data_IF_592292741387
#
_entry.id   IF_592292741387
#
_cell.length_a   1.000
_cell.length_b   1.000
_cell.length_c   1.000
_cell.angle_alpha   90.00
_cell.angle_beta   90.00
_cell.angle_gamma   90.00
#
_symmetry.space_group_name_H-M   'P 1'
#
loop_
_entity.id
_entity.type
_entity.pdbx_description
1 polymer ?
#
# COMPACT_ATOMS: atom_id res chain seq x y z
N UNK A 1 -2.14 34.98 8.74
CA UNK A 1 -1.47 34.51 7.88
C UNK A 1 -0.50 33.26 8.23
N UNK A 2 0.58 33.80 8.62
CA UNK A 2 1.53 32.63 9.32
C UNK A 2 0.58 31.76 10.60
N UNK A 3 -0.17 32.44 11.39
CA UNK A 3 -0.35 31.93 12.73
C UNK A 3 -1.82 30.72 12.54
N UNK A 4 -2.48 31.17 11.34
CA UNK A 4 -3.66 30.00 11.48
C UNK A 4 -3.04 29.06 10.79
N UNK A 5 -2.50 29.00 10.09
CA UNK A 5 -1.89 28.06 9.06
C UNK A 5 -0.89 27.01 10.05
N UNK A 6 0.42 27.37 10.86
CA UNK A 6 0.95 26.85 12.39
C UNK A 6 -0.16 26.23 13.57
N UNK A 7 -0.89 27.11 13.46
CA UNK A 7 -2.01 26.55 14.71
C UNK A 7 -3.12 25.23 13.68
N UNK A 8 -2.66 25.05 12.74
CA UNK A 8 -3.80 24.19 11.86
C UNK A 8 -2.66 23.24 12.01
N UNK A 9 -1.14 23.14 11.63
CA UNK A 9 -0.11 22.32 11.91
C UNK A 9 -0.16 21.32 12.86
N UNK A 10 -0.07 22.46 14.19
CA UNK A 10 0.13 22.26 15.66
C UNK A 10 -1.17 20.83 15.72
N UNK A 11 -2.10 21.22 15.29
CA UNK A 11 -3.90 20.52 16.30
C UNK A 11 -3.06 18.93 15.20
N UNK A 12 -2.90 19.59 14.12
CA UNK A 12 -2.87 18.09 12.95
C UNK A 12 -1.51 17.31 13.97
N UNK A 13 -0.48 17.64 14.10
CA UNK A 13 0.38 17.01 14.76
C UNK A 13 -0.10 16.76 16.16
N UNK A 14 -1.24 17.19 17.21
CA UNK A 14 -1.39 16.30 18.13
C UNK A 14 -2.54 15.80 17.77
N UNK A 15 -2.98 15.25 17.04
CA UNK A 15 -4.19 14.61 16.27
C UNK A 15 -5.60 14.85 16.48
N UNK A 16 -5.77 16.38 16.62
CA UNK A 16 -7.18 17.33 16.51
C UNK A 16 -7.46 17.27 15.68
N UNK A 17 -8.09 16.52 14.90
CA UNK A 17 -8.21 16.99 13.24
C UNK A 17 -9.94 17.86 13.52
N UNK A 18 -10.21 17.61 14.08
CA UNK A 18 -11.80 18.50 14.07
C UNK A 18 -11.40 19.90 14.18
N UNK A 19 -10.65 19.92 15.21
CA UNK A 19 -9.93 21.13 15.59
C UNK A 19 -9.41 22.21 14.42
N UNK A 20 -8.51 21.73 13.82
CA UNK A 20 -7.53 22.27 12.48
C UNK A 20 -8.52 22.24 11.36
N UNK A 21 -9.73 21.32 11.02
CA UNK A 21 -10.57 21.89 10.35
C UNK A 21 -11.14 23.31 10.85
N UNK A 22 -12.06 23.52 12.14
CA UNK A 22 -12.24 24.10 12.18
C UNK A 22 -11.56 25.73 11.95
N UNK A 23 -10.26 25.98 12.38
CA UNK A 23 -9.50 26.73 12.37
C UNK A 23 -8.81 26.74 10.84
N UNK A 24 -8.86 25.99 9.74
CA UNK A 24 -8.79 26.22 8.66
C UNK A 24 -10.28 26.86 7.61
N UNK A 25 -11.51 26.47 7.85
CA UNK A 25 -13.04 27.06 7.59
C UNK A 25 -12.61 28.19 8.04
N UNK A 26 -12.32 28.82 9.56
CA UNK A 26 -12.16 29.85 9.95
C UNK A 26 -11.45 30.40 8.78
N UNK A 27 -10.22 29.61 8.87
CA UNK A 27 -9.09 31.01 8.04
C UNK A 27 -9.47 31.16 6.53
N UNK A 28 -10.20 30.22 5.88
CA UNK A 28 -10.48 30.73 4.47
C UNK A 28 -12.17 31.70 4.64
N UNK A 29 -12.61 32.02 5.64
CA UNK A 29 -13.53 32.88 5.93
C UNK A 29 -13.04 34.28 5.51
N UNK A 30 -11.68 34.23 6.38
CA UNK A 30 -11.12 35.77 5.93
C UNK A 30 -10.78 35.96 4.87
N UNK A 31 -9.91 34.83 4.44
CA UNK A 31 -8.81 34.58 3.12
C UNK A 31 -9.14 33.82 2.31
N UNK A 32 -10.52 33.76 1.56
CA UNK A 32 -10.99 32.44 0.78
C UNK A 32 -10.13 32.12 -0.16
N UNK A 33 -8.72 32.87 -0.45
CA UNK A 33 -7.92 32.09 -1.58
C UNK A 33 -6.64 32.23 -0.89
N UNK A 34 -6.29 31.89 -0.03
CA UNK A 34 -5.31 31.39 0.50
C UNK A 34 -4.73 29.74 0.31
N UNK A 35 -3.91 30.07 -0.58
CA UNK A 35 -3.06 28.62 -0.90
C UNK A 35 -3.11 27.54 0.12
N UNK A 36 -1.87 28.13 0.96
CA UNK A 36 -1.45 27.30 2.04
C UNK A 36 -2.60 26.88 2.59
N UNK A 37 -3.58 27.42 3.39
CA UNK A 37 -4.43 26.68 4.13
C UNK A 37 -5.59 25.80 3.10
N UNK A 38 -5.76 26.53 2.19
CA UNK A 38 -6.48 25.23 1.04
C UNK A 38 -5.95 24.25 1.16
N UNK A 39 -4.22 24.22 0.56
CA UNK A 39 -3.77 22.83 0.36
C UNK A 39 -3.83 22.02 1.77
N UNK A 40 -3.25 22.80 2.95
CA UNK A 40 -3.55 21.75 4.26
C UNK A 40 -4.82 21.49 4.56
N UNK A 41 -6.23 22.05 4.66
CA UNK A 41 -7.30 21.91 4.38
C UNK A 41 -8.00 20.60 3.57
N UNK A 42 -7.56 20.85 2.41
CA UNK A 42 -7.91 19.84 1.53
C UNK A 42 -7.44 18.31 1.86
N UNK A 43 -6.13 18.41 2.50
CA UNK A 43 -5.12 17.03 2.72
C UNK A 43 -5.87 16.34 3.83
N UNK A 44 -6.10 17.17 5.00
CA UNK A 44 -6.70 17.07 6.18
C UNK A 44 -8.58 16.72 6.18
N UNK A 45 -9.00 17.05 5.17
CA UNK A 45 -10.31 16.41 4.58
C UNK A 45 -9.98 15.31 3.98
N UNK A 46 -9.46 14.88 2.94
CA UNK A 46 -8.94 13.57 2.47
C UNK A 46 -8.50 12.91 3.67
N UNK A 47 -7.78 12.98 4.96
CA UNK A 47 -7.50 12.34 6.36
C UNK A 47 -8.39 11.52 6.92
N UNK A 48 -9.27 12.74 7.12
CA UNK A 48 -10.91 12.70 7.67
C UNK A 48 -11.66 11.82 6.90
N UNK A 49 -11.40 11.10 5.52
CA UNK A 49 -12.12 10.71 4.69
C UNK A 49 -13.91 11.35 4.24
N UNK A 50 -13.15 12.94 4.38
CA UNK A 50 -14.09 13.92 3.33
C UNK A 50 -13.78 14.14 2.16
N UNK A 51 -13.81 13.41 1.34
CA UNK A 51 -13.73 13.48 -0.36
C UNK A 51 -14.47 14.47 -0.98
N UNK A 52 -15.58 14.88 -0.90
CA UNK A 52 -16.62 15.71 -1.39
C UNK A 52 -16.14 16.98 -1.12
N UNK A 53 -16.06 17.20 0.75
CA UNK A 53 -15.42 18.62 0.49
C UNK A 53 -14.44 18.88 0.31
N UNK A 54 -12.92 18.01 0.25
CA UNK A 54 -11.59 17.67 -0.65
C UNK A 54 -11.41 18.03 -1.66
N UNK A 55 -12.54 17.63 -2.38
CA UNK A 55 -12.73 17.74 -4.04
C UNK A 55 -12.87 19.14 -4.73
N UNK A 56 -13.90 19.34 -3.70
CA UNK A 56 -14.67 20.85 -3.97
C UNK A 56 -13.20 22.05 -3.60
N UNK A 57 -11.92 22.16 -2.70
CA UNK A 57 -11.00 22.77 -1.92
C UNK A 57 -9.46 22.56 -3.27
N UNK A 58 -9.63 21.20 -3.58
CA UNK A 58 -8.91 21.03 -4.92
C UNK A 58 -8.97 21.77 -6.06
N UNK A 59 -10.56 21.48 -6.73
CA UNK A 59 -11.17 22.56 -7.92
C UNK A 59 -11.03 24.26 -7.40
N UNK A 60 -11.32 24.44 -6.66
CA UNK A 60 -10.63 25.71 -6.40
C UNK A 60 -8.94 25.96 -6.63
N UNK A 61 -8.29 25.51 -5.93
CA UNK A 61 -6.58 25.47 -5.82
C UNK A 61 -6.63 25.54 -7.59
N UNK A 62 -6.88 24.58 -8.35
CA UNK A 62 -6.71 24.36 -10.13
C UNK A 62 -7.47 25.34 -10.48
N UNK A 63 -8.30 26.36 -9.53
CA UNK A 63 -9.07 27.47 -10.96
C UNK A 63 -7.54 28.78 -10.54
N UNK A 64 -7.46 28.82 -9.23
CA UNK A 64 -6.39 29.56 -8.65
C UNK A 64 -5.45 29.67 -9.15
N UNK A 65 -4.70 28.40 -9.69
CA UNK A 65 -3.42 28.39 -10.02
C UNK A 65 -2.90 26.81 -10.56
N UNK A 66 -3.38 26.85 -12.08
CA UNK A 66 -3.60 25.68 -13.13
C UNK A 66 -2.35 24.93 -13.22
N UNK A 67 -1.09 26.14 -13.24
CA UNK A 67 -0.05 25.37 -13.94
C UNK A 67 0.84 25.16 -12.58
N UNK A 68 0.64 25.49 -11.44
CA UNK A 68 1.53 25.11 -10.53
C UNK A 68 0.57 24.09 -9.66
N UNK A 69 1.91 23.37 -8.52
CA UNK A 69 1.55 22.11 -7.70
C UNK A 69 0.56 21.11 -8.26
N UNK A 70 1.53 19.90 -8.85
CA UNK A 70 1.23 18.84 -9.23
C UNK A 70 -0.12 18.55 -8.23
N UNK A 71 0.55 18.10 -6.66
CA UNK A 71 -0.18 17.31 -5.80
C UNK A 71 -1.63 17.26 -6.11
N UNK A 72 -2.20 18.53 -6.07
CA UNK A 72 -3.92 18.65 -6.03
C UNK A 72 -4.33 17.84 -7.54
N UNK A 73 -3.44 17.88 -8.18
CA UNK A 73 -3.91 17.16 -9.65
C UNK A 73 -4.10 15.72 -9.93
N UNK A 74 -2.88 14.98 -8.52
CA UNK A 74 -2.67 13.62 -8.67
C UNK A 74 -3.98 12.93 -7.40
N UNK A 75 -4.20 14.23 -6.34
CA UNK A 75 -5.22 14.22 -5.53
C UNK A 75 -6.78 13.76 -5.95
N UNK A 76 -7.16 14.57 -7.24
CA UNK A 76 -8.48 15.18 -8.01
C UNK A 76 -7.84 13.68 -8.51
N UNK A 77 -6.74 13.23 -9.41
CA UNK A 77 -7.05 11.73 -10.32
C UNK A 77 -7.69 10.63 -8.99
N UNK A 78 -7.27 10.95 -7.75
CA UNK A 78 -7.66 9.78 -6.95
C UNK A 78 -9.12 9.69 -6.59
N UNK A 79 -9.77 10.79 -6.68
CA UNK A 79 -11.47 11.60 -6.25
C UNK A 79 -11.91 11.13 -7.60
N UNK A 80 -11.56 10.91 -8.52
CA UNK A 80 -12.35 10.54 -9.75
C UNK A 80 -12.03 9.45 -10.61
N UNK A 81 -13.06 9.02 -11.53
CA UNK A 81 -12.73 8.09 -12.07
C UNK A 81 -12.37 7.71 -13.77
N UNK A 82 -12.34 6.80 -14.24
CA UNK A 82 -12.22 6.97 -15.49
C UNK A 82 -11.39 7.85 -16.23
N UNK A 83 -11.67 8.34 -17.36
CA UNK A 83 -10.48 9.43 -19.13
C UNK A 83 -10.92 10.67 -17.78
N UNK A 84 -11.78 11.15 -16.89
CA UNK A 84 -11.82 12.53 -15.96
C UNK A 84 -10.56 12.52 -14.73
N UNK A 85 -9.93 11.53 -14.27
CA UNK A 85 -8.61 11.22 -13.39
C UNK A 85 -7.48 10.63 -14.14
N UNK A 86 -7.98 10.54 -15.51
CA UNK A 86 -6.26 10.49 -16.41
C UNK A 86 -6.17 11.85 -16.93
N UNK A 87 -7.21 12.42 -17.39
CA UNK A 87 -7.21 13.98 -17.39
C UNK A 87 -6.04 14.76 -16.19
N UNK A 88 -6.60 14.57 -14.94
CA UNK A 88 -5.92 15.45 -13.87
C UNK A 88 -4.55 14.59 -13.87
N UNK A 89 -4.51 13.37 -13.75
CA UNK A 89 -2.86 12.41 -13.56
C UNK A 89 -2.59 13.22 -15.05
N UNK A 90 -2.93 13.59 -16.37
CA UNK A 90 -1.62 13.87 -17.33
C UNK A 90 -1.56 15.50 -17.02
N UNK A 91 -2.57 15.93 -16.09
CA UNK A 91 -1.93 17.52 -15.42
C UNK A 91 -0.87 17.50 -14.77
N UNK A 92 -0.98 16.40 -14.04
CA UNK A 92 -0.06 17.01 -12.48
C UNK A 92 1.07 15.80 -13.19
N UNK A 93 1.52 15.03 -14.34
CA UNK A 93 2.73 14.18 -14.66
C UNK A 93 3.27 15.39 -15.76
N UNK A 94 2.52 16.24 -16.12
CA UNK A 94 3.25 17.42 -16.89
C UNK A 94 3.88 18.31 -16.41
N UNK A 95 3.00 18.45 -14.93
CA UNK A 95 3.96 20.05 -13.84
C UNK A 95 4.91 18.85 -13.48
N UNK A 96 5.14 17.70 -13.14
CA UNK A 96 6.31 16.94 -12.70
C UNK A 96 7.64 16.80 -13.44
N UNK A 97 7.06 16.79 -14.75
CA UNK A 97 8.03 16.38 -16.31
C UNK A 97 8.83 17.58 -16.01
N UNK A 98 8.16 19.13 -15.77
CA UNK A 98 8.40 20.25 -15.80
C UNK A 98 9.46 20.53 -14.39
N UNK A 99 9.17 20.31 -13.47
CA UNK A 99 9.73 20.23 -11.98
C UNK A 99 11.46 19.31 -12.28
N UNK A 100 11.02 18.38 -13.27
CA UNK A 100 12.43 17.27 -13.10
C UNK A 100 13.20 17.75 -13.97
N UNK A 101 12.88 18.31 -15.01
CA UNK A 101 13.63 19.15 -16.27
C UNK A 101 14.17 20.67 -15.63
N UNK A 102 13.46 20.90 -14.94
CA UNK A 102 14.11 22.66 -14.00
C UNK A 102 15.51 22.43 -13.53
N UNK A 103 15.38 21.14 -12.28
CA UNK A 103 16.10 20.66 -12.00
C UNK A 103 17.71 20.57 -11.95
N UNK A 104 17.68 19.94 -13.54
CA UNK A 104 18.57 19.34 -14.61
C UNK A 104 19.32 21.02 -15.21
N UNK A 105 18.84 22.17 -14.70
CA UNK A 105 19.49 23.26 -15.00
C UNK A 105 20.46 23.49 -14.22
N UNK A 106 22.04 24.28 -14.59
CA UNK A 106 22.66 25.17 -13.66
C UNK A 106 22.07 26.08 -12.29
N UNK A 107 21.49 26.93 -12.94
CA UNK A 107 20.74 28.09 -12.91
C UNK A 107 19.88 27.64 -11.10
N UNK A 108 18.81 26.53 -11.18
CA UNK A 108 18.07 26.36 -10.61
C UNK A 108 18.11 26.10 -9.03
N UNK A 109 19.26 25.91 -8.19
CA UNK A 109 20.30 25.70 -6.98
C UNK A 109 19.55 26.41 -5.73
N UNK A 110 18.69 26.83 -5.98
CA UNK A 110 17.93 28.03 -4.68
C UNK A 110 16.62 28.22 -4.21
N UNK A 111 15.48 27.02 -5.01
CA UNK A 111 14.30 27.18 -4.45
C UNK A 111 13.64 26.19 -4.34
N UNK A 112 12.84 26.29 -2.89
CA UNK A 112 12.78 25.16 -1.71
C UNK A 112 12.60 23.65 -1.93
N UNK A 113 13.30 22.81 -1.26
CA UNK A 113 13.68 21.64 -2.30
C UNK A 113 12.78 20.31 -1.99
N UNK A 114 12.09 20.00 -3.34
CA UNK A 114 11.76 18.86 -3.37
C UNK A 114 12.95 18.16 -3.90
N UNK A 115 13.11 17.27 -3.47
CA UNK A 115 13.94 16.19 -3.48
C UNK A 115 13.76 15.38 -4.96
N UNK A 116 14.82 15.35 -5.94
CA UNK A 116 15.12 15.07 -7.05
C UNK A 116 14.18 13.32 -7.05
N UNK A 117 14.18 12.70 -6.05
CA UNK A 117 13.68 11.13 -5.59
C UNK A 117 12.34 11.66 -5.55
N UNK A 118 11.98 12.10 -4.56
CA UNK A 118 10.45 12.50 -4.41
C UNK A 118 10.07 12.45 -5.25
N UNK A 119 10.07 13.57 -6.54
CA UNK A 119 9.02 13.79 -7.79
C UNK A 119 9.57 12.59 -8.59
N UNK A 120 10.87 12.11 -8.65
CA UNK A 120 10.52 11.31 -9.18
C UNK A 120 9.98 9.68 -9.02
N UNK A 121 9.12 9.84 -7.35
CA UNK A 121 8.45 8.81 -7.14
C UNK A 121 7.52 9.31 -7.28
N UNK A 122 6.87 10.36 -7.02
CA UNK A 122 5.45 11.22 -7.56
C UNK A 122 5.42 10.96 -8.72
N UNK A 123 6.24 10.48 -9.82
CA UNK A 123 5.95 10.76 -11.11
C UNK A 123 5.59 9.00 -11.77
N UNK A 124 6.55 8.63 -11.03
CA UNK A 124 6.24 6.90 -10.83
C UNK A 124 5.20 6.45 -10.13
N UNK A 125 4.55 6.81 -9.35
CA UNK A 125 3.11 6.62 -8.74
C UNK A 125 2.18 7.02 -9.51
N UNK A 126 2.22 8.16 -10.29
CA UNK A 126 1.31 8.90 -11.11
C UNK A 126 1.13 8.10 -12.26
N UNK A 127 2.13 7.41 -12.89
CA UNK A 127 1.79 6.59 -14.07
C UNK A 127 1.45 4.95 -13.64
N UNK A 128 1.59 4.60 -12.36
CA UNK A 128 0.91 2.79 -11.31
C UNK A 128 -0.70 3.52 -11.69
N UNK A 129 -0.80 4.44 -11.01
CA UNK A 129 -2.63 4.82 -11.17
C UNK A 129 -3.45 4.65 -12.47
N UNK A 130 -2.91 5.70 -13.23
CA UNK A 130 -3.21 5.84 -15.02
C UNK A 130 -3.13 4.33 -15.26
N UNK A 131 -2.01 3.50 -15.05
CA UNK A 131 -1.99 1.90 -15.95
C UNK A 131 -3.09 1.30 -15.26
N UNK A 132 -3.16 1.23 -13.75
CA UNK A 132 -5.05 1.12 -13.19
C UNK A 132 -5.47 1.54 -13.56
N UNK A 133 -6.16 2.71 -14.19
CA UNK A 133 -7.19 2.90 -14.67
C UNK A 133 -7.75 2.28 -15.95
N UNK A 134 -6.47 2.41 -16.55
CA UNK A 134 -6.58 1.34 -17.68
C UNK A 134 -6.60 0.09 -17.72
N UNK A 135 -6.39 -0.84 -16.98
CA UNK A 135 -6.69 -2.08 -16.17
C UNK A 135 -8.33 -2.41 -16.31
N UNK A 136 -9.12 -1.28 -15.56
CA UNK A 136 -10.24 -1.00 -14.44
C UNK A 136 -10.84 -0.70 -15.70
N UNK A 137 -11.13 1.12 -15.73
CA UNK A 137 -12.15 1.61 -15.90
C UNK A 137 -12.26 2.36 -17.43
N UNK A 138 -10.82 2.02 -17.66
CA UNK A 138 -10.75 2.23 -19.41
C UNK A 138 -10.42 0.64 -19.73
N UNK A 139 -10.64 -0.11 -19.59
CA UNK A 139 -10.36 -1.29 -20.08
C UNK A 139 -10.93 -1.93 -21.14
N UNK A 140 -12.03 -1.61 -21.68
CA UNK A 140 -12.93 -1.70 -22.77
C UNK A 140 -12.41 -0.37 -24.03
N UNK A 141 -11.60 0.29 -23.66
CA UNK A 141 -11.16 1.58 -24.84
C UNK A 141 -10.19 0.71 -25.87
N UNK A 142 -10.14 1.10 -27.11
CA UNK A 142 -9.24 0.00 -28.16
C UNK A 142 -7.64 0.48 -27.66
N UNK A 143 -7.17 1.44 -27.28
CA UNK A 143 -5.74 1.83 -27.03
C UNK A 143 -5.64 1.18 -25.46
N UNK A 144 -6.49 0.32 -24.68
CA UNK A 144 -6.16 0.24 -23.60
C UNK A 144 -4.89 -0.06 -23.16
N UNK A 145 -4.65 -1.61 -23.49
CA UNK A 145 -3.22 -2.36 -23.88
C UNK A 145 -2.07 -1.61 -24.10
N UNK A 146 -1.88 -0.44 -25.64
CA UNK A 146 -0.99 -0.04 -25.42
C UNK A 146 -0.96 0.94 -24.26
N UNK A 147 -1.90 2.20 -23.71
CA UNK A 147 -2.07 3.04 -23.07
C UNK A 147 -0.70 2.39 -21.71
N UNK A 148 -1.42 0.98 -21.14
CA UNK A 148 -1.09 0.62 -19.81
C UNK A 148 -0.03 0.03 -19.87
N UNK A 149 0.60 -0.89 -21.31
CA UNK A 149 2.00 -0.99 -21.87
C UNK A 149 2.75 0.27 -21.48
N UNK A 150 3.07 1.44 -21.81
CA UNK A 150 3.50 2.27 -21.91
C UNK A 150 3.40 2.87 -20.33
N UNK A 151 2.74 3.15 -19.93
CA UNK A 151 2.44 3.87 -18.38
C UNK A 151 3.27 2.76 -17.47
N UNK A 152 3.22 1.44 -17.61
CA UNK A 152 3.86 0.41 -16.61
C UNK A 152 5.13 0.68 -17.04
N UNK A 153 5.82 1.09 -18.06
CA UNK A 153 7.11 0.95 -18.67
C UNK A 153 8.09 2.57 -17.97
N UNK A 154 7.07 3.37 -18.24
CA UNK A 154 6.85 4.74 -17.63
C UNK A 154 7.46 4.96 -16.26
N UNK A 155 6.54 3.86 -15.66
CA UNK A 155 6.61 4.23 -13.69
C UNK A 155 7.65 3.71 -13.55
N UNK A 156 8.50 2.17 -13.87
CA UNK A 156 9.83 1.78 -13.61
C UNK A 156 10.89 2.56 -14.03
N UNK A 157 10.89 3.22 -15.37
CA UNK A 157 11.87 4.40 -15.86
C UNK A 157 11.69 5.26 -14.75
N UNK A 158 10.43 5.82 -14.72
CA UNK A 158 10.55 7.45 -13.78
C UNK A 158 11.59 6.90 -11.80
N UNK A 159 10.74 5.75 -11.70
CA UNK A 159 11.67 5.58 -10.40
C UNK A 159 11.49 3.98 -10.40
N UNK A 160 13.16 3.42 -10.59
CA UNK A 160 13.16 2.07 -10.11
C UNK A 160 13.37 1.46 -9.41
N UNK A 161 13.68 2.22 -8.05
CA UNK A 161 13.13 1.96 -6.64
C UNK A 161 11.69 1.77 -5.90
N UNK A 162 10.77 2.28 -6.60
CA UNK A 162 9.19 2.02 -6.39
C UNK A 162 8.86 0.68 -6.70
N UNK A 163 7.87 0.11 -5.24
CA UNK A 163 7.72 -0.97 -4.81
C UNK A 163 6.31 -1.36 -5.92
N UNK A 164 5.72 -0.22 -5.97
CA UNK A 164 4.08 0.09 -5.85
C UNK A 164 4.35 -0.08 -7.44
N UNK A 165 5.45 0.02 -8.65
CA UNK A 165 5.66 0.28 -9.84
C UNK A 165 5.86 -1.40 -10.91
N UNK A 166 6.71 -1.86 -9.73
CA UNK A 166 6.39 -3.50 -9.76
C UNK A 166 5.56 -4.36 -9.12
N UNK A 167 4.36 -4.09 -8.78
CA UNK A 167 3.42 -4.30 -8.05
C UNK A 167 1.67 -3.92 -9.35
N UNK A 168 1.71 -3.14 -9.64
CA UNK A 168 1.37 -2.60 -10.84
C UNK A 168 1.81 -3.37 -12.57
N UNK A 169 3.13 -3.74 -12.59
CA UNK A 169 3.67 -4.69 -13.57
C UNK A 169 2.88 -6.01 -14.02
N UNK A 170 3.25 -6.27 -12.15
CA UNK A 170 2.94 -7.76 -12.29
C UNK A 170 1.20 -7.81 -12.69
N UNK A 171 0.50 -7.08 -11.90
CA UNK A 171 -0.74 -6.55 -12.24
C UNK A 171 -0.92 -6.82 -13.83
N UNK A 172 -0.36 -6.15 -14.43
CA UNK A 172 -0.53 -6.40 -15.85
C UNK A 172 -0.06 -7.13 -16.51
N UNK A 173 1.46 -7.81 -16.10
CA UNK A 173 1.43 -8.95 -16.68
C UNK A 173 0.39 -10.23 -16.55
N UNK A 174 -0.11 -10.60 -15.11
CA UNK A 174 -1.14 -11.61 -15.24
C UNK A 174 -2.30 -10.99 -15.66
N UNK A 175 -3.04 -9.84 -16.25
CA UNK A 175 -4.06 -9.60 -17.10
C UNK A 175 -3.81 -10.14 -18.61
N UNK A 176 -2.04 -9.88 -19.03
CA UNK A 176 -1.32 -10.84 -20.49
C UNK A 176 -1.63 -12.17 -20.18
N UNK A 177 -1.59 -12.83 -19.19
CA UNK A 177 -1.63 -14.03 -19.03
C UNK A 177 0.13 -14.60 -18.97
N UNK A 178 0.66 -13.78 -17.92
CA UNK A 178 2.34 -14.22 -18.80
C UNK A 178 2.66 -13.91 -17.21
N UNK A 179 2.39 -15.10 -16.69
CA UNK A 179 2.50 -15.96 -15.00
C UNK A 179 4.09 -15.60 -14.63
N UNK A 180 4.85 -16.38 -15.45
CA UNK A 180 6.27 -16.37 -15.21
C UNK A 180 6.81 -14.68 -14.33
N UNK A 181 6.71 -14.06 -15.99
CA UNK A 181 7.07 -12.65 -15.70
C UNK A 181 6.43 -11.81 -14.78
N UNK A 182 4.84 -12.10 -14.65
CA UNK A 182 4.84 -11.39 -13.03
C UNK A 182 5.36 -11.91 -11.84
N UNK A 183 5.44 -13.12 -12.19
CA UNK A 183 6.22 -13.83 -10.85
C UNK A 183 7.67 -12.74 -10.50
N UNK A 184 8.69 -12.66 -11.52
CA UNK A 184 9.64 -12.02 -11.64
C UNK A 184 9.78 -10.85 -11.09
N UNK A 185 8.33 -10.30 -11.47
CA UNK A 185 7.65 -8.19 -10.97
C UNK A 185 7.79 -8.61 -9.64
N UNK A 186 6.79 -9.15 -9.03
CA UNK A 186 6.18 -9.38 -7.77
C UNK A 186 7.75 -9.68 -7.18
N UNK A 187 8.37 -10.62 -7.18
CA UNK A 187 10.04 -10.84 -6.34
C UNK A 187 10.76 -9.37 -6.13
N UNK A 188 10.91 -8.85 -7.54
CA UNK A 188 11.17 -7.07 -7.66
C UNK A 188 10.59 -6.69 -6.49
N UNK A 189 9.53 -6.37 -6.74
CA UNK A 189 8.29 -5.69 -5.72
C UNK A 189 9.00 -5.93 -4.06
N UNK A 190 8.56 -6.97 -3.78
CA UNK A 190 9.05 -7.71 -2.50
C UNK A 190 10.99 -8.02 -2.26
N UNK A 191 11.88 -7.72 -2.81
CA UNK A 191 13.07 -7.51 -2.77
C UNK A 191 13.24 -5.66 -2.32
N UNK A 192 12.58 -4.96 -2.44
CA UNK A 192 12.54 -3.36 -2.52
C UNK A 192 12.06 -3.06 -1.15
N UNK A 193 11.30 -3.67 -0.26
CA UNK A 193 10.69 -3.12 1.14
C UNK A 193 10.46 -4.40 2.21
N UNK A 194 10.05 -5.65 1.75
CA UNK A 194 9.80 -6.73 2.42
C UNK A 194 10.76 -7.28 3.36
N UNK A 195 12.03 -7.65 3.10
CA UNK A 195 13.05 -7.41 4.45
C UNK A 195 13.50 -6.46 5.19
N UNK A 196 13.32 -5.14 4.76
CA UNK A 196 13.13 -4.40 5.90
C UNK A 196 12.19 -4.18 6.99
N UNK A 197 10.67 -4.35 6.45
CA UNK A 197 9.61 -4.77 6.53
C UNK A 197 9.33 -5.86 7.86
N UNK A 198 10.15 -7.03 8.06
CA UNK A 198 10.19 -7.77 8.67
C UNK A 198 10.64 -7.60 9.98
N UNK A 199 12.20 -7.12 9.77
CA UNK A 199 12.96 -6.33 10.65
C UNK A 199 12.71 -5.53 11.64
N UNK A 200 11.35 -4.66 11.20
CA UNK A 200 10.65 -4.20 12.16
C UNK A 200 10.04 -4.58 12.76
N UNK A 201 8.85 -5.63 12.09
CA UNK A 201 8.12 -6.56 12.90
C UNK A 201 8.75 -7.22 13.92
N UNK A 202 9.71 -8.03 14.00
CA UNK A 202 10.63 -8.56 14.93
C UNK A 202 11.34 -7.42 15.99
N UNK A 203 10.92 -6.15 15.93
CA UNK A 203 11.61 -5.38 16.96
C UNK A 203 12.88 -4.91 16.98
N UNK A 204 13.30 -5.84 15.88
CA UNK A 204 15.10 -4.72 15.63
C UNK A 204 15.02 -3.21 14.92
N UNK A 205 14.02 -2.83 16.36
CA UNK A 205 14.36 -1.20 15.54
C UNK A 205 15.60 -0.68 15.67
N UNK A 206 16.08 -0.01 14.59
CA UNK A 206 17.24 1.03 14.34
C UNK A 206 16.60 2.31 15.27
N UNK A 207 17.71 2.43 15.99
CA UNK A 207 17.07 4.03 17.18
C UNK A 207 16.44 5.09 16.31
N UNK A 208 16.20 4.58 15.12
CA UNK A 208 15.21 5.72 14.52
C UNK A 208 13.89 5.39 14.29
N UNK A 209 12.68 6.30 14.98
CA UNK A 209 11.64 6.20 15.15
C UNK A 209 10.65 5.71 13.40
N UNK A 210 11.24 6.37 12.48
CA UNK A 210 10.82 6.98 11.31
C UNK A 210 11.02 5.79 10.00
N UNK A 211 11.62 4.69 10.36
CA UNK A 211 11.43 3.75 8.98
C UNK A 211 10.17 3.32 8.76
N UNK A 212 9.28 3.52 8.13
CA UNK A 212 8.10 3.12 7.82
C UNK A 212 8.38 2.02 6.63
N UNK A 213 7.20 1.00 6.28
CA UNK A 213 7.47 0.50 5.23
C UNK A 213 6.61 1.38 3.84
N UNK A 214 7.59 1.32 2.90
CA UNK A 214 7.49 2.27 1.51
C UNK A 214 6.46 2.67 1.02
N UNK A 215 5.21 1.27 1.56
CA UNK A 215 4.15 0.80 1.07
C UNK A 215 3.10 1.67 1.51
N UNK A 216 1.99 2.14 1.34
CA UNK A 216 1.03 2.37 2.18
C UNK A 216 0.39 0.71 2.57
N UNK A 217 -0.74 0.48 3.58
CA UNK A 217 -1.53 -0.26 4.00
C UNK A 217 -2.04 -0.66 2.68
N UNK A 218 -2.72 -0.17 2.40
CA UNK A 218 -3.97 -0.35 0.95
C UNK A 218 -2.68 -1.54 -0.17
N UNK A 219 -1.74 -0.76 -0.59
CA UNK A 219 -0.82 -1.54 -1.44
C UNK A 219 -0.41 -2.59 -1.18
N UNK A 220 -0.37 -3.04 0.24
CA UNK A 220 0.16 -4.41 0.70
C UNK A 220 -0.91 -5.12 0.27
N UNK A 221 -1.84 -4.37 0.96
CA UNK A 221 -3.44 -5.17 0.63
C UNK A 221 -3.32 -6.23 0.01
N UNK A 222 -2.96 -5.07 -1.65
CA UNK A 222 -3.10 -5.59 -3.03
C UNK A 222 -2.33 -6.64 -3.31
N UNK A 223 -0.82 -6.12 -2.65
CA UNK A 223 0.39 -6.91 -3.15
C UNK A 223 0.49 -8.21 -2.82
N UNK A 224 -0.39 -8.90 -1.15
CA UNK A 224 -0.98 -9.83 -1.24
C UNK A 224 -1.83 -10.50 -1.71
N UNK A 225 -3.20 -9.69 -2.43
CA UNK A 225 -3.68 -10.51 -3.31
C UNK A 225 -3.24 -10.47 -4.88
N UNK A 226 -2.10 -10.17 -5.36
CA UNK A 226 -1.31 -10.58 -5.87
C UNK A 226 -0.46 -11.76 -6.15
N UNK A 227 0.28 -11.84 -5.04
CA UNK A 227 0.56 -12.93 -4.19
C UNK A 227 0.21 -14.23 -4.78
N UNK A 228 -0.71 -14.25 -3.52
CA UNK A 228 -2.49 -15.47 -3.91
C UNK A 228 -2.32 -15.58 -5.29
N UNK A 229 -2.66 -15.06 -6.27
CA UNK A 229 -3.18 -15.29 -7.27
C UNK A 229 -1.82 -15.60 -7.93
N UNK A 230 -0.63 -15.26 -7.90
CA UNK A 230 0.38 -16.05 -8.18
C UNK A 230 1.45 -17.30 -7.53
N UNK A 231 -0.03 -17.75 -6.93
CA UNK A 231 0.60 -19.05 -5.76
C UNK A 231 1.66 -18.74 -5.12
N UNK A 232 2.32 -17.47 -4.85
CA UNK A 232 3.77 -17.30 -3.92
C UNK A 232 2.76 -16.95 -2.39
N UNK A 233 2.76 -18.13 -1.85
CA UNK A 233 1.73 -18.44 -0.57
C UNK A 233 2.50 -17.79 0.55
N UNK A 234 3.64 -18.35 0.33
CA UNK A 234 4.76 -18.48 1.99
C UNK A 234 4.76 -16.67 1.88
N UNK A 235 5.46 -15.63 0.91
CA UNK A 235 5.49 -14.68 0.60
C UNK A 235 3.82 -13.43 0.88
N UNK A 236 2.97 -14.52 0.58
CA UNK A 236 1.88 -13.49 0.68
C UNK A 236 1.72 -13.83 2.12
N UNK A 237 1.76 -14.68 2.70
CA UNK A 237 0.91 -15.09 4.46
C UNK A 237 2.27 -14.02 5.03
N UNK A 238 3.66 -13.93 5.08
CA UNK A 238 4.52 -13.03 5.56
C UNK A 238 3.98 -11.68 5.70
N UNK A 239 3.65 -11.20 4.19
CA UNK A 239 3.20 -9.72 4.28
C UNK A 239 1.43 -9.94 5.26
N UNK A 240 0.66 -10.48 5.12
CA UNK A 240 -0.41 -10.69 5.65
C UNK A 240 -0.79 -10.58 6.79
N UNK A 241 0.48 -11.10 7.95
CA UNK A 241 0.53 -11.64 8.93
C UNK A 241 0.94 -10.33 9.39
N UNK A 242 1.82 -8.86 8.81
CA UNK A 242 2.06 -7.85 8.98
C UNK A 242 1.21 -7.03 8.99
N UNK A 243 0.62 -7.21 8.43
CA UNK A 243 -0.94 -6.28 8.25
C UNK A 243 -1.58 -6.51 9.48
N UNK A 244 -1.95 -7.99 9.39
CA UNK A 244 -2.90 -8.23 10.58
C UNK A 244 -1.98 -7.12 12.14
N UNK A 245 -0.72 -7.75 12.28
CA UNK A 245 -0.03 -6.79 13.76
C UNK A 245 -0.12 -5.20 13.82
N UNK A 246 -0.25 -4.90 12.10
CA UNK A 246 -0.77 -3.26 12.43
C UNK A 246 -1.72 -3.08 12.62
N UNK A 247 -2.92 -3.22 12.21
CA UNK A 247 -4.49 -3.55 12.14
C UNK A 247 -4.89 -4.49 12.21
N UNK A 248 -5.47 -4.90 13.44
CA UNK A 248 -6.78 -5.86 13.47
C UNK A 248 -7.86 -5.96 13.13
N UNK A 249 -8.50 -4.44 12.41
CA UNK A 249 -9.78 -4.69 12.45
C UNK A 249 -10.37 -4.12 10.95
N UNK A 250 -9.03 -4.97 10.35
CA UNK A 250 -9.19 -5.06 8.67
C UNK A 250 -9.58 -6.29 8.28
N UNK A 251 -11.40 -6.30 8.01
CA UNK A 251 -11.78 -7.57 7.83
C UNK A 251 -11.24 -8.18 6.20
N UNK A 252 -10.60 -7.50 5.61
CA UNK A 252 -9.83 -8.08 4.24
C UNK A 252 -8.78 -8.65 4.78
N UNK A 253 -8.16 -8.46 5.39
CA UNK A 253 -6.50 -9.26 5.73
C UNK A 253 -6.60 -10.66 6.44
N UNK A 254 -7.99 -10.60 7.28
CA UNK A 254 -8.49 -11.94 7.85
C UNK A 254 -9.02 -12.81 7.03
N UNK A 255 -9.96 -12.42 5.96
CA UNK A 255 -10.19 -13.24 4.81
C UNK A 255 -9.49 -13.51 3.82
N UNK A 256 -8.34 -12.45 3.69
CA UNK A 256 -7.42 -13.26 2.58
C UNK A 256 -6.47 -14.33 3.34
N UNK A 257 -5.99 -13.85 4.53
CA UNK A 257 -5.46 -15.30 5.52
C UNK A 257 -5.93 -16.48 5.06
N UNK A 258 -7.42 -16.47 5.86
CA UNK A 258 -8.24 -17.36 5.78
C UNK A 258 -8.17 -18.33 4.31
N UNK A 259 -8.83 -17.34 3.43
CA UNK A 259 -8.52 -17.88 1.79
C UNK A 259 -6.61 -18.52 1.57
N UNK A 260 -6.13 -18.02 1.80
CA UNK A 260 -4.84 -18.61 1.54
C UNK A 260 -4.42 -19.33 2.44
N UNK A 261 -4.70 -19.80 3.47
CA UNK A 261 -4.80 -21.02 4.21
C UNK A 261 -5.56 -22.23 4.08
N UNK A 262 -6.75 -21.68 3.37
CA UNK A 262 -7.66 -22.88 2.14
C UNK A 262 -7.03 -22.92 1.33
N UNK A 263 -6.46 -22.56 0.56
CA UNK A 263 -5.64 -22.88 -0.92
C UNK A 263 -4.37 -23.44 -0.36
N UNK A 264 -3.30 -23.48 0.52
CA UNK A 264 -2.76 -24.20 1.26
C UNK A 264 -2.89 -26.23 1.57
N UNK A 265 -4.33 -26.07 1.96
CA UNK A 265 -4.56 -27.43 2.54
C UNK A 265 -3.95 -27.85 3.64
N UNK A 266 -3.95 -29.30 3.75
CA UNK A 266 -3.18 -29.89 4.90
C UNK A 266 -3.85 -29.75 6.37
N UNK A 267 -2.52 -29.02 6.48
CA UNK A 267 -2.47 -28.85 8.07
C UNK A 267 -2.59 -27.36 8.18
N UNK A 268 -2.97 -26.48 7.63
CA UNK A 268 -2.98 -25.03 7.55
C UNK A 268 -5.04 -25.30 7.44
N UNK A 269 -5.49 -25.89 7.53
CA UNK A 269 -7.35 -26.40 7.30
C UNK A 269 -7.88 -25.60 8.45
N UNK A 270 -6.96 -25.91 9.63
CA UNK A 270 -7.25 -25.43 10.79
C UNK A 270 -7.41 -23.69 10.86
N UNK A 271 -5.91 -23.37 10.80
CA UNK A 271 -6.09 -22.29 10.62
C UNK A 271 -6.54 -21.16 9.66
N UNK A 272 -7.40 -22.07 8.23
CA UNK A 272 -8.23 -21.12 7.21
C UNK A 272 -9.71 -21.05 8.41
N UNK A 273 -10.20 -21.93 9.08
CA UNK A 273 -11.12 -22.10 9.42
C UNK A 273 -10.84 -20.77 10.93
N UNK A 274 -10.55 -20.57 11.09
CA UNK A 274 -9.70 -19.53 12.80
C UNK A 274 -10.24 -18.26 11.94
N UNK A 275 -9.21 -18.00 10.78
CA UNK A 275 -9.30 -16.92 9.75
C UNK A 275 -10.51 -16.63 9.46
N UNK A 276 -11.07 -17.47 8.26
CA UNK A 276 -12.37 -17.17 7.87
C UNK A 276 -13.57 -16.73 8.82
N UNK A 277 -13.43 -17.41 10.27
CA UNK A 277 -14.62 -17.20 11.30
C UNK A 277 -14.52 -16.41 11.59
N UNK A 278 -13.32 -15.29 11.56
CA UNK A 278 -12.44 -13.64 12.39
C UNK A 278 -13.29 -13.39 11.30
N UNK A 279 -13.11 -13.56 9.77
CA UNK A 279 -13.67 -12.92 8.64
C UNK A 279 -15.55 -12.66 8.56
N UNK A 280 -15.78 -13.01 9.72
CA UNK A 280 -17.46 -12.65 9.78
C UNK A 280 -18.16 -11.51 9.74
N UNK A 281 -17.27 -10.51 9.63
CA UNK A 281 -17.80 -9.06 9.85
C UNK A 281 -17.68 -8.27 8.67
N UNK A 282 -17.66 -8.83 7.38
CA UNK A 282 -18.12 -8.23 6.13
C UNK A 282 -19.55 -7.31 6.02
N UNK A 283 -19.48 -6.34 5.52
CA UNK A 283 -21.02 -5.88 5.48
C UNK A 283 -21.26 -6.22 3.29
N UNK A 284 -20.14 -6.57 3.04
CA UNK A 284 -20.47 -7.22 1.55
C UNK A 284 -21.24 -8.77 1.24
N UNK A 285 -22.69 -9.03 0.81
CA UNK A 285 -23.20 -10.32 1.11
C UNK A 285 -22.52 -11.21 0.28
N UNK A 286 -21.85 -11.09 -1.27
CA UNK A 286 -21.42 -12.13 -1.74
C UNK A 286 -19.97 -12.47 -1.24
N UNK A 287 -19.13 -11.54 -0.55
CA UNK A 287 -18.11 -12.07 0.34
C UNK A 287 -18.54 -12.93 1.45
N UNK A 288 -19.06 -12.68 2.26
CA UNK A 288 -20.03 -13.17 3.02
C UNK A 288 -20.69 -14.63 2.64
N UNK A 289 -21.11 -14.94 1.83
CA UNK A 289 -21.49 -16.05 0.97
C UNK A 289 -20.64 -16.88 0.90
N UNK A 290 -19.30 -16.56 -0.05
CA UNK A 290 -18.12 -16.93 -0.07
C UNK A 290 -17.67 -17.80 1.32
N UNK A 291 -17.05 -16.90 1.88
CA UNK A 291 -16.78 -16.80 3.31
C UNK A 291 -17.82 -18.44 4.03
N UNK A 292 -19.12 -18.23 3.87
CA UNK A 292 -19.76 -19.32 4.68
C UNK A 292 -19.73 -20.50 3.61
N UNK A 293 -19.53 -20.43 2.62
CA UNK A 293 -19.17 -21.55 1.55
C UNK A 293 -17.91 -22.57 1.95
N UNK A 294 -16.94 -21.94 1.88
CA UNK A 294 -15.97 -21.86 2.83
C UNK A 294 -15.80 -22.94 3.97
N UNK A 295 -15.95 -22.08 5.11
CA UNK A 295 -16.45 -22.83 6.36
C UNK A 295 -17.30 -24.05 6.18
N UNK A 296 -18.09 -24.22 5.52
CA UNK A 296 -19.17 -25.13 5.15
C UNK A 296 -18.55 -26.29 5.04
N UNK A 297 -17.52 -26.27 3.53
CA UNK A 297 -16.49 -27.36 3.76
C UNK A 297 -15.54 -27.94 4.34
N UNK A 298 -15.18 -26.78 5.32
CA UNK A 298 -14.24 -26.77 6.38
C UNK A 298 -14.91 -28.14 7.74
N UNK A 299 -16.42 -27.73 7.71
CA UNK A 299 -16.93 -28.25 8.84
C UNK A 299 -16.69 -27.42 10.00
N UNK A 300 -17.19 -28.01 11.26
CA UNK A 300 -17.51 -27.59 12.27
C UNK A 300 -15.93 -27.86 13.15
N UNK A 301 -15.50 -27.23 14.15
CA UNK A 301 -13.90 -27.02 14.67
C UNK A 301 -13.95 -28.35 15.40
N UNK A 302 -12.87 -29.36 14.92
CA UNK A 302 -12.89 -30.54 15.80
C UNK A 302 -13.10 -30.38 17.14
N UNK A 303 -13.69 -31.01 17.99
CA UNK A 303 -14.32 -30.70 19.32
C UNK A 303 -12.66 -30.92 20.09
N UNK A 304 -12.13 -30.20 20.83
CA UNK A 304 -11.45 -30.30 21.82
C UNK A 304 -11.44 -31.13 22.80
N UNK A 305 -10.62 -32.81 22.21
CA UNK A 305 -11.06 -33.54 23.53
C UNK A 305 -9.73 -32.92 24.59
N UNK A 306 -10.34 -32.27 25.49
CA UNK A 306 -9.80 -31.89 26.65
C UNK A 306 -9.16 -32.92 27.33
N UNK A 307 -7.57 -32.84 26.56
CA UNK A 307 -6.37 -33.22 27.32
C UNK A 307 -5.40 -31.86 27.37
N UNK A 308 -5.59 -31.76 29.03
CA UNK A 308 -4.83 -30.59 29.91
C UNK A 308 -3.94 -30.38 29.66
N UNK A 309 -2.76 -30.73 28.67
CA UNK A 309 -1.30 -30.95 28.36
C UNK A 309 -0.88 -30.95 26.79
N UNK A 310 -1.72 -29.30 26.42
CA UNK A 310 -0.57 -28.96 25.34
C UNK A 310 -0.72 -27.59 25.34
N UNK A 311 -0.53 -26.47 26.46
CA UNK A 311 -0.37 -25.34 26.75
C UNK A 311 1.79 -25.07 26.57
N UNK A 312 2.13 -25.31 24.85
CA UNK A 312 3.57 -24.96 24.82
C UNK A 312 4.21 -25.23 23.41
N UNK A 313 3.81 -24.90 22.50
CA UNK A 313 4.56 -24.41 20.90
C UNK A 313 4.44 -23.11 20.42
N UNK A 314 3.88 -22.39 21.09
CA UNK A 314 4.21 -20.38 20.67
C UNK A 314 5.63 -20.13 21.03
N UNK A 315 6.50 -20.89 20.07
CA UNK A 315 7.81 -19.96 20.63
C UNK A 315 9.11 -21.14 18.97
N UNK A 316 9.57 -20.43 18.29
CA UNK A 316 9.97 -20.72 17.93
C UNK A 316 11.31 -22.07 17.61
N UNK A 317 11.72 -22.43 16.69
CA UNK A 317 12.71 -23.65 16.57
C UNK A 317 14.20 -23.01 15.94
N UNK A 318 14.84 -23.23 17.28
CA UNK A 318 16.21 -22.97 17.33
C UNK A 318 16.97 -23.39 18.23
N UNK A 319 17.33 -25.34 17.72
CA UNK A 319 18.38 -25.40 18.19
C UNK A 319 18.23 -26.90 18.00
N UNK A 320 18.67 -27.68 16.53
CA UNK A 320 19.21 -29.18 16.07
C UNK A 320 20.85 -28.49 15.53
N UNK A 321 21.56 -29.49 16.02
CA UNK A 321 22.00 -31.11 16.82
C UNK A 321 23.21 -31.18 17.73
N UNK A 322 22.78 -31.45 19.55
CA UNK A 322 24.28 -32.11 19.20
C UNK A 322 23.97 -33.57 19.59
N UNK A 323 24.43 -34.70 19.30
CA UNK A 323 23.65 -36.35 19.31
C UNK A 323 25.62 -36.57 19.26
N UNK A 324 26.27 -36.89 20.11
CA UNK A 324 26.82 -38.11 20.80
C UNK A 324 27.14 -39.55 19.07
N UNK A 325 28.45 -39.78 18.64
CA UNK A 325 29.48 -39.96 19.64
C UNK A 325 30.35 -41.45 19.58
N UNK A 326 31.22 -41.94 18.87
CA UNK A 326 32.00 -43.03 19.50
C UNK A 326 33.54 -42.82 19.44
N UNK A 327 34.40 -43.72 20.05
CA UNK A 327 35.42 -43.75 21.22
C UNK A 327 36.58 -44.52 20.19
N UNK A 328 37.82 -44.62 20.52
CA UNK A 328 38.65 -45.62 20.33
C UNK A 328 39.95 -44.52 19.15
N UNK A 329 40.94 -44.93 19.46
CA UNK A 329 41.79 -45.68 20.25
C UNK A 329 43.00 -44.49 20.23
N UNK A 330 43.81 -44.52 21.21
CA UNK A 330 45.30 -43.96 21.89
C UNK A 330 46.98 -44.61 22.06
N UNK A 331 47.17 -45.16 21.07
CA UNK A 331 48.75 -45.64 21.49
C UNK A 331 49.71 -45.09 20.25
N UNK A 332 51.27 -44.39 20.24
CA UNK A 332 52.28 -44.54 21.51
C UNK A 332 53.16 -43.79 20.96
N UNK A 333 53.74 -43.64 21.88
CA UNK A 333 55.51 -42.72 21.91
C UNK A 333 55.68 -41.29 21.32
#
# INVERSE_FOLDING_TARGET
MILAYDQMESCMNELQYEQAKELGEKALKMEPENMKVLDLLSGLLLEMGDAANAFELLQKMVHLEPDQGFRKYLSLGQLTGGKESLAYYDKGVHILCNLLQAQQTPAAATAEEQSETSLKRALSSAYCAMAEIYMTDCCDEEEAEAQCADLVQKSVQADPTNPEAYQVQASYLLVKQEHEEAKEAMQRSLGLWLPQHERLLEGAATEDPVEVCPLSYSSRVNGAKLLIELEMLDEANTVLDGLIEEDDEVVDVWYLLGWLNYLRGGEYLGNARYYLSQARHFDDADEMAHIEELLAELGPEPEEQNDEDEEASFAGDSDAEQGEGNEEEAMEV
#
